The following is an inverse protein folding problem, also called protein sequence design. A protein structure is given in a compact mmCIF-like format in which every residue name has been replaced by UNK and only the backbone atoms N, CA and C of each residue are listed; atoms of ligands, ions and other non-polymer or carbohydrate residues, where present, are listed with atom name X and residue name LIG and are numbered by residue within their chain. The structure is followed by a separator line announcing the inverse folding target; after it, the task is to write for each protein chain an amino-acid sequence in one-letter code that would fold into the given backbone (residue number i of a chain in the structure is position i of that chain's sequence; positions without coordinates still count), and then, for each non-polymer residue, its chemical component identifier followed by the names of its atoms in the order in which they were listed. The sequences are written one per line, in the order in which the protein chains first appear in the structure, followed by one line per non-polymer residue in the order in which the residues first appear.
data_IF_649386984037
#
_entry.id   IF_649386984037
#
_cell.length_a   1.000
_cell.length_b   1.000
_cell.length_c   1.000
_cell.angle_alpha   90.00
_cell.angle_beta   90.00
_cell.angle_gamma   90.00
#
_symmetry.space_group_name_H-M   'P 1'
#
loop_
_entity.id
_entity.type
_entity.pdbx_description
1 polymer ?
#
# COMPACT_ATOMS: atom_id res chain seq x y z
N UNK A 1 11.74 -13.92 5.37
CA UNK A 1 11.47 -13.44 6.17
C UNK A 1 11.58 -12.16 5.44
N UNK A 2 10.48 -11.45 5.92
CA UNK A 2 10.20 -10.27 5.46
C UNK A 2 10.89 -9.06 5.93
N UNK A 3 11.71 -8.14 4.70
CA UNK A 3 12.10 -7.39 4.90
C UNK A 3 11.43 -6.05 6.03
N UNK A 4 10.07 -5.34 5.06
CA UNK A 4 9.49 -4.56 5.80
C UNK A 4 9.05 -5.09 7.11
N UNK A 5 8.80 -6.38 7.40
CA UNK A 5 8.50 -6.48 8.48
C UNK A 5 9.40 -6.51 10.00
N UNK A 6 10.90 -6.83 9.26
CA UNK A 6 12.03 -7.15 10.49
C UNK A 6 11.93 -5.52 10.37
N UNK A 7 11.84 -4.44 9.56
CA UNK A 7 12.52 -2.89 9.48
C UNK A 7 11.22 -2.59 10.35
N UNK A 8 10.68 -2.80 10.53
CA UNK A 8 9.18 -2.38 11.10
C UNK A 8 9.81 -2.73 13.05
N UNK A 9 9.64 -4.10 13.04
CA UNK A 9 10.43 -4.34 14.21
C UNK A 9 11.24 -3.75 14.95
N UNK A 10 12.06 -3.36 14.45
CA UNK A 10 13.17 -2.42 14.88
C UNK A 10 12.94 -0.96 15.46
N UNK A 11 12.01 -0.58 14.06
CA UNK A 11 11.26 0.62 14.48
C UNK A 11 10.23 0.94 13.92
N UNK A 12 9.25 1.67 14.97
CA UNK A 12 7.89 1.46 14.53
C UNK A 12 7.28 2.23 12.85
N UNK A 13 8.24 3.55 13.35
CA UNK A 13 8.04 4.44 11.65
C UNK A 13 8.71 3.99 10.63
N UNK A 14 8.95 1.89 10.31
CA UNK A 14 9.17 1.93 9.60
C UNK A 14 8.52 0.88 8.95
N UNK A 15 8.76 -0.28 7.81
CA UNK A 15 7.79 -1.19 7.42
C UNK A 15 7.05 -0.97 5.89
N UNK A 16 7.87 0.20 5.03
CA UNK A 16 7.35 0.82 3.61
C UNK A 16 8.65 0.92 3.12
N UNK A 17 7.98 1.56 1.62
CA UNK A 17 9.35 1.18 0.72
C UNK A 17 10.32 2.75 0.62
N UNK A 18 10.78 2.95 2.11
CA UNK A 18 11.76 4.04 1.90
C UNK A 18 12.29 4.78 0.45
N UNK A 19 12.88 3.98 -0.42
CA UNK A 19 13.35 4.79 -1.44
C UNK A 19 11.80 5.55 -2.41
N UNK A 20 11.04 4.60 -2.24
CA UNK A 20 9.83 5.45 -2.59
C UNK A 20 9.93 7.41 -2.76
N UNK A 21 9.92 7.27 -1.13
CA UNK A 21 9.35 9.00 -0.52
C UNK A 21 10.76 9.09 -0.93
N UNK A 22 12.31 8.73 -1.01
CA UNK A 22 13.75 9.40 -1.02
C UNK A 22 13.69 9.87 -2.75
N UNK A 23 12.66 9.18 -3.79
CA UNK A 23 12.54 9.59 -4.76
C UNK A 23 11.77 10.24 -5.78
N UNK A 24 10.52 10.37 -4.88
CA UNK A 24 9.39 11.27 -4.81
C UNK A 24 9.41 12.65 -4.38
N UNK A 25 10.33 12.56 -3.22
CA UNK A 25 10.46 14.27 -2.48
C UNK A 25 10.86 15.02 -3.79
N UNK A 26 12.21 15.03 -4.18
CA UNK A 26 12.38 15.93 -5.39
C UNK A 26 11.64 16.23 -6.52
N UNK A 27 10.40 14.94 -6.40
CA UNK A 27 9.36 15.56 -7.66
C UNK A 27 8.32 16.14 -7.29
N UNK A 28 7.97 16.03 -5.80
CA UNK A 28 6.73 16.67 -5.46
C UNK A 28 6.23 18.40 -5.90
N UNK A 29 6.90 19.06 -5.86
CA UNK A 29 6.86 20.58 -6.85
C UNK A 29 6.36 20.35 -7.51
N UNK A 30 6.70 19.34 -8.74
CA UNK A 30 6.46 19.71 -10.55
C UNK A 30 5.11 18.10 -10.15
N UNK A 31 5.30 17.04 -9.24
CA UNK A 31 3.61 17.15 -9.31
C UNK A 31 2.61 17.02 -8.89
N UNK A 32 2.72 18.28 -7.78
CA UNK A 32 1.44 19.21 -7.77
C UNK A 32 1.34 20.52 -8.47
N UNK A 33 2.39 20.93 -9.21
CA UNK A 33 2.30 22.15 -9.95
C UNK A 33 1.54 21.34 -11.52
N UNK A 34 2.07 20.63 -11.83
CA UNK A 34 1.27 19.69 -13.29
C UNK A 34 -0.24 18.64 -12.88
N UNK A 35 -0.57 18.67 -11.35
CA UNK A 35 -1.78 17.90 -11.35
C UNK A 35 -1.24 16.13 -11.63
N UNK A 36 -0.04 15.49 -11.40
CA UNK A 36 0.08 14.04 -11.94
C UNK A 36 0.16 13.37 -10.67
N UNK A 37 -1.72 12.44 -10.83
CA UNK A 37 -1.34 11.66 -10.16
C UNK A 37 -0.55 10.25 -9.74
N UNK A 38 0.27 9.89 -8.27
CA UNK A 38 1.06 8.93 -8.00
C UNK A 38 0.30 7.77 -7.31
N UNK A 39 0.37 6.74 -8.12
CA UNK A 39 -0.78 5.55 -7.26
C UNK A 39 0.67 4.62 -6.55
N UNK A 40 1.34 4.04 -5.56
CA UNK A 40 2.05 3.29 -5.23
C UNK A 40 1.71 2.16 -4.20
N UNK A 41 2.52 1.05 -4.26
CA UNK A 41 2.34 -0.23 -3.28
C UNK A 41 3.29 -0.09 -2.15
N UNK A 42 3.92 1.30 -2.07
CA UNK A 42 5.06 1.14 -1.45
C UNK A 42 4.37 1.59 0.11
N UNK A 43 3.43 1.33 0.45
CA UNK A 43 2.92 1.64 1.90
C UNK A 43 3.46 0.10 2.33
N UNK A 44 3.22 -0.89 2.01
CA UNK A 44 3.85 -2.24 2.29
C UNK A 44 3.14 -2.55 3.27
N UNK A 45 3.50 -2.50 5.06
CA UNK A 45 2.93 -2.97 6.19
C UNK A 45 2.71 -1.83 7.00
N UNK A 46 2.88 -0.66 6.55
CA UNK A 46 3.10 0.36 7.47
C UNK A 46 2.39 1.92 6.44
N UNK A 47 1.55 2.03 6.23
CA UNK A 47 1.02 3.01 5.47
C UNK A 47 0.62 4.30 5.63
N UNK A 48 0.92 4.43 7.15
CA UNK A 48 0.88 5.81 8.19
C UNK A 48 2.21 6.23 8.21
N UNK A 49 3.35 5.63 8.07
CA UNK A 49 4.36 5.77 8.22
C UNK A 49 4.99 6.22 6.59
N UNK A 50 4.24 6.13 5.45
CA UNK A 50 4.72 6.39 4.39
C UNK A 50 3.99 7.50 4.24
N UNK A 51 3.11 7.24 4.35
CA UNK A 51 2.37 8.70 4.45
C UNK A 51 3.18 9.71 5.03
N UNK A 52 3.36 10.10 6.62
CA UNK A 52 3.64 10.77 7.26
C UNK A 52 5.15 11.25 6.77
N UNK A 53 6.04 10.21 6.18
CA UNK A 53 7.17 10.95 5.80
C UNK A 53 7.03 11.67 4.29
N UNK A 54 5.83 11.06 3.05
CA UNK A 54 5.83 12.09 2.27
C UNK A 54 5.36 13.25 2.97
N UNK A 55 4.58 13.36 3.59
CA UNK A 55 3.53 14.77 4.09
C UNK A 55 5.05 15.43 4.78
N UNK A 56 5.90 15.38 5.74
CA UNK A 56 7.25 15.59 6.16
C UNK A 56 8.17 16.24 5.00
N UNK A 57 8.46 15.41 3.63
CA UNK A 57 8.76 16.07 2.69
C UNK A 57 8.47 16.99 2.26
N UNK A 58 7.05 16.92 1.82
CA UNK A 58 5.85 17.96 1.14
C UNK A 58 6.20 19.40 1.89
N UNK A 59 6.13 19.33 3.38
CA UNK A 59 6.40 20.24 4.23
C UNK A 59 7.25 21.48 4.39
N UNK A 60 8.11 20.75 4.01
CA UNK A 60 9.94 21.32 3.58
C UNK A 60 9.84 22.47 2.55
N UNK A 61 8.87 22.28 1.25
CA UNK A 61 8.76 22.42 -0.22
C UNK A 61 7.71 23.47 0.23
N UNK A 62 6.72 23.43 1.14
CA UNK A 62 5.13 24.03 1.37
C UNK A 62 4.05 24.37 0.70
N UNK A 63 4.52 22.30 0.25
CA UNK A 63 3.49 21.97 -0.40
C UNK A 63 1.87 21.21 0.58
N UNK A 64 1.04 21.36 0.08
CA UNK A 64 -0.19 20.87 0.77
C UNK A 64 -0.60 19.30 -0.26
N UNK A 65 -0.32 18.04 0.17
CA UNK A 65 -0.54 16.94 -0.46
C UNK A 65 -2.02 16.51 0.35
N UNK A 66 -2.84 16.41 -0.73
CA UNK A 66 -3.72 15.37 -0.43
C UNK A 66 -3.29 13.48 -0.62
N UNK A 67 -3.15 13.03 0.46
CA UNK A 67 -2.73 10.88 0.16
C UNK A 67 -3.85 10.59 0.61
N UNK A 68 -4.46 9.47 0.09
CA UNK A 68 -5.40 8.31 0.46
C UNK A 68 -4.50 7.23 0.43
N UNK A 69 -4.97 6.41 1.56
CA UNK A 69 -4.60 5.33 1.80
C UNK A 69 -5.87 3.93 1.50
N UNK A 70 -4.91 2.97 1.07
CA UNK A 70 -5.95 2.11 1.14
C UNK A 70 -5.10 0.88 2.34
N UNK A 71 -6.00 0.44 2.82
CA UNK A 71 -6.02 -0.72 3.46
C UNK A 71 -6.54 -1.18 3.48
N UNK A 72 -7.09 -2.75 4.06
CA UNK A 72 -7.74 -4.20 4.28
C UNK A 72 -6.49 -5.17 3.78
N UNK A 73 -5.53 -4.89 3.00
CA UNK A 73 -4.99 -5.84 3.30
C UNK A 73 -3.67 -6.33 4.36
N UNK A 74 -3.73 -6.19 5.55
CA UNK A 74 -3.46 -6.75 6.96
C UNK A 74 -4.54 -7.29 7.49
N UNK A 75 -4.51 -8.88 7.16
CA UNK A 75 -5.08 -9.81 8.26
C UNK A 75 -4.56 -10.75 9.19
N UNK A 76 -3.95 -9.68 9.64
CA UNK A 76 -3.01 -10.49 10.95
C UNK A 76 -3.99 -11.13 12.25
N UNK A 77 -4.92 -9.88 12.28
CA UNK A 77 -5.93 -10.11 13.82
C UNK A 77 -6.88 -12.12 13.33
N UNK A 78 -7.20 -11.55 12.10
CA UNK A 78 -7.83 -13.42 11.42
C UNK A 78 -6.87 -14.55 11.98
N UNK A 79 -5.27 -14.31 11.79
CA UNK A 79 -4.28 -15.38 11.79
C UNK A 79 -5.09 -16.40 12.96
N UNK A 80 -5.75 -16.87 13.97
CA UNK A 80 -6.62 -17.76 14.59
C UNK A 80 -7.35 -18.30 14.24
N UNK A 81 -8.19 -17.69 13.41
CA UNK A 81 -9.69 -18.08 12.09
C UNK A 81 -8.41 -19.24 11.13
N UNK A 82 -7.75 -18.93 10.85
CA UNK A 82 -7.00 -19.79 9.88
C UNK A 82 -6.02 -20.70 10.45
N UNK A 83 -5.53 -20.84 11.13
CA UNK A 83 -4.90 -21.89 11.92
C UNK A 83 -6.02 -22.62 12.92
N UNK A 84 -7.01 -22.63 13.20
CA UNK A 84 -8.22 -23.50 13.29
C UNK A 84 -8.98 -24.17 12.06
N UNK A 85 -8.93 -23.96 11.07
CA UNK A 85 -9.37 -24.26 10.00
C UNK A 85 -8.01 -25.17 9.05
N UNK A 86 -6.69 -25.44 9.90
CA UNK A 86 -5.88 -26.40 9.73
C UNK A 86 -5.11 -26.35 8.22
N UNK A 87 -5.60 -24.74 8.10
CA UNK A 87 -4.71 -24.20 6.12
C UNK A 87 -3.20 -24.78 6.40
N UNK A 88 -3.08 -25.60 5.11
CA UNK A 88 -1.46 -25.63 5.04
C UNK A 88 -1.35 -24.81 4.05
N UNK A 89 0.23 -24.74 4.31
CA UNK A 89 1.43 -23.91 3.47
C UNK A 89 0.81 -24.59 1.63
N UNK A 90 0.35 -23.74 0.52
CA UNK A 90 0.55 -24.65 -0.82
C UNK A 90 1.96 -25.18 -1.10
N UNK A 91 2.78 -24.95 -0.86
CA UNK A 91 4.26 -24.89 -1.67
C UNK A 91 4.92 -26.02 -0.29
N UNK A 92 4.65 -26.38 0.78
CA UNK A 92 5.43 -27.21 1.52
C UNK A 92 4.24 -28.19 2.06
N UNK A 93 3.04 -28.26 1.97
CA UNK A 93 2.02 -28.68 3.23
C UNK A 93 1.70 -28.95 4.29
N UNK A 94 2.81 -28.01 4.94
CA UNK A 94 2.84 -27.70 6.13
C UNK A 94 2.01 -26.95 6.55
N UNK A 95 1.74 -27.26 8.40
CA UNK A 95 0.62 -25.93 8.96
C UNK A 95 1.07 -24.85 8.87
N UNK A 96 0.57 -23.99 9.24
CA UNK A 96 0.49 -22.42 9.28
C UNK A 96 1.67 -22.65 10.39
N UNK A 97 2.67 -21.81 11.03
CA UNK A 97 3.55 -21.37 11.78
C UNK A 97 2.54 -20.57 13.20
N UNK A 98 3.13 -21.60 14.00
CA UNK A 98 2.16 -20.56 15.09
C UNK A 98 2.71 -18.54 15.37
N UNK A 99 4.13 -18.57 15.13
CA UNK A 99 4.57 -17.11 15.19
C UNK A 99 4.39 -16.43 13.76
N UNK A 100 3.46 -16.09 13.27
CA UNK A 100 2.93 -15.58 11.94
C UNK A 100 3.46 -13.60 12.27
N UNK A 101 4.50 -13.42 11.45
CA UNK A 101 5.21 -11.76 11.48
C UNK A 101 4.28 -11.04 10.68
N UNK A 102 3.53 -11.68 9.46
CA UNK A 102 2.71 -10.58 9.22
C UNK A 102 1.68 -11.59 8.03
N UNK A 103 0.34 -10.98 7.71
CA UNK A 103 -0.28 -11.77 6.93
C UNK A 103 -1.09 -10.72 5.71
N UNK A 104 -1.02 -10.78 5.21
CA UNK A 104 -1.75 -9.77 4.33
C UNK A 104 -2.60 -10.26 2.93
N UNK A 105 -3.74 -9.98 2.54
CA UNK A 105 -4.58 -10.54 1.36
C UNK A 105 -4.13 -9.10 0.21
N UNK A 106 -3.40 -9.53 -1.01
CA UNK A 106 -3.36 -9.21 -2.02
C UNK A 106 -4.54 -8.56 -2.59
N UNK A 107 -4.62 -7.37 -2.35
CA UNK A 107 -5.72 -6.37 -3.31
C UNK A 107 -5.55 -6.12 -4.63
N UNK A 108 -7.08 -5.76 -4.93
CA UNK A 108 -7.09 -5.71 -6.62
C UNK A 108 -7.63 -4.31 -6.69
N UNK A 109 -7.82 -4.10 -8.14
CA UNK A 109 -7.68 -3.01 -8.57
C UNK A 109 -8.97 -1.85 -8.39
N UNK A 110 -10.11 -2.43 -7.51
CA UNK A 110 -11.25 -1.66 -7.14
C UNK A 110 -10.76 -0.31 -6.24
N UNK A 111 -10.36 -1.39 -5.23
CA UNK A 111 -10.11 0.16 -4.23
C UNK A 111 -9.17 1.54 -4.86
N UNK A 112 -8.28 1.10 -5.69
CA UNK A 112 -7.46 2.40 -6.27
C UNK A 112 -8.74 3.11 -7.28
N UNK A 113 -9.29 2.44 -8.09
CA UNK A 113 -10.21 2.85 -8.41
C UNK A 113 -11.19 3.90 -7.75
N UNK A 114 -11.44 3.55 -6.49
CA UNK A 114 -12.87 4.08 -5.64
C UNK A 114 -12.06 5.28 -5.54
N UNK A 115 -10.53 5.27 -4.92
CA UNK A 115 -10.00 6.11 -4.16
C UNK A 115 -9.32 7.18 -5.03
N UNK A 116 -9.55 7.25 -6.54
CA UNK A 116 -9.27 7.73 -7.65
C UNK A 116 -10.44 9.26 -7.59
N UNK A 117 -11.71 8.60 -6.97
CA UNK A 117 -12.86 9.40 -7.16
C UNK A 117 -12.73 10.85 -6.17
N UNK A 118 -12.23 10.64 -5.21
CA UNK A 118 -11.84 11.78 -3.98
C UNK A 118 -10.36 12.36 -4.63
N UNK A 119 -10.15 12.29 -5.89
CA UNK A 119 -8.98 12.88 -6.23
C UNK A 119 -7.69 13.24 -5.73
N UNK A 120 -7.38 12.50 -5.04
CA UNK A 120 -5.98 12.51 -4.30
C UNK A 120 -5.10 12.67 -4.95
N UNK A 121 -3.65 14.07 -4.71
CA UNK A 121 -2.54 13.89 -5.64
C UNK A 121 -2.01 12.41 -5.40
N UNK A 122 -1.80 11.95 -4.51
CA UNK A 122 -1.23 10.32 -4.22
C UNK A 122 -2.05 9.70 -3.39
N UNK A 123 -1.98 7.97 -4.12
CA UNK A 123 -2.86 6.82 -3.83
C UNK A 123 -1.49 6.10 -3.00
N UNK A 124 -1.86 5.76 -1.58
CA UNK A 124 -0.47 4.44 -1.49
C UNK A 124 -1.67 3.42 -0.67
N UNK A 125 -1.19 2.53 -1.38
CA UNK A 125 -1.43 1.01 -0.68
C UNK A 125 -0.83 0.02 0.28
N UNK A 126 -1.20 -0.65 0.44
CA UNK A 126 -0.15 -2.05 1.57
C UNK A 126 0.06 -2.60 0.66
N UNK A 127 -0.45 -4.38 0.62
CA UNK A 127 0.04 -5.47 -0.50
C UNK A 127 -1.28 -5.25 -1.38
N UNK A 128 -1.27 -5.04 -2.33
CA UNK A 128 -1.84 -5.40 -3.84
C UNK A 128 -1.12 -5.91 -4.92
N UNK A 129 -1.48 -6.69 -5.76
CA UNK A 129 -1.48 -6.84 -7.01
C UNK A 129 -0.46 -5.71 -7.74
N UNK A 130 0.70 -5.63 -8.54
CA UNK A 130 1.51 -4.99 -9.32
C UNK A 130 0.10 -4.17 -10.35
N UNK A 131 -0.14 -5.15 -11.03
CA UNK A 131 -1.14 -4.89 -12.07
C UNK A 131 -2.53 -4.64 -11.70
N UNK A 132 -3.04 -4.26 -10.31
CA UNK A 132 -4.10 -3.61 -9.70
C UNK A 132 -3.37 -1.80 -9.73
N UNK A 133 -2.58 -1.10 -9.86
CA UNK A 133 -2.01 -0.33 -9.78
C UNK A 133 -2.41 0.56 -11.44
N UNK A 134 -1.97 -0.37 -12.24
CA UNK A 134 -2.06 -0.24 -13.63
C UNK A 134 -3.88 -0.41 -14.13
N UNK A 135 -3.96 -1.40 -13.84
CA UNK A 135 -5.78 -1.37 -14.02
C UNK A 135 -6.82 -0.69 -13.22
N UNK A 136 -6.53 -0.11 -12.09
CA UNK A 136 -7.32 0.81 -11.02
C UNK A 136 -7.14 2.05 -11.90
N UNK A 137 -6.16 2.63 -12.82
CA UNK A 137 -6.19 3.63 -13.12
C UNK A 137 -6.62 3.58 -14.18
N UNK A 138 -6.44 3.05 -15.16
CA UNK A 138 -7.49 2.46 -16.20
C UNK A 138 -8.85 2.13 -16.03
N UNK A 139 -9.58 1.89 -15.17
CA UNK A 139 -10.52 1.55 -14.58
C UNK A 139 -11.35 2.73 -14.37
N UNK A 140 -10.82 3.51 -13.76
CA UNK A 140 -11.08 5.31 -13.60
C UNK A 140 -11.04 5.87 -14.73
N UNK A 141 -10.36 6.30 -15.60
CA UNK A 141 -9.90 6.81 -16.59
C UNK A 141 -11.37 6.46 -17.86
N UNK A 142 -11.21 4.97 -17.89
CA UNK A 142 -12.46 4.32 -19.09
C UNK A 142 -13.92 3.97 -17.94
N UNK A 143 -13.74 4.61 -17.22
CA UNK A 143 -15.06 4.02 -16.02
C UNK A 143 -15.58 2.41 -15.95
N UNK A 144 -14.33 1.53 -16.30
CA UNK A 144 -14.45 -0.03 -16.66
C UNK A 144 -15.28 -0.37 -15.34
N UNK A 145 -16.41 -1.39 -15.49
CA UNK A 145 -16.91 -2.35 -14.90
C UNK A 145 -15.88 -3.26 -14.04
N UNK A 146 -16.26 -3.77 -12.86
CA UNK A 146 -15.51 -5.11 -12.45
C UNK A 146 -15.60 -6.10 -13.23
N UNK A 147 -16.70 -6.20 -13.96
CA UNK A 147 -16.68 -7.58 -14.88
C UNK A 147 -16.88 -7.25 -16.55
N UNK A 148 -16.09 -5.56 -16.78
CA UNK A 148 -15.51 -5.85 -18.16
C UNK A 148 -14.33 -6.72 -18.79
#
# INVERSE_FOLDING_TARGET
MSILAGAKMKNDNLGYATDFVNQLAPLLPEIKKKGIKVISNAGGINLESCRDALIKEAEKENINLNIALIHGDNIIDRQDEFIKKEILDFETGSPLPKNILSMNAYLGAIPIKEALKEAPDIIITGRCVDSALVLGSLMYEYNWKKND
#
